data_IF_683955478054
#
_entry.id   IF_683955478054
#
_cell.length_a   1.000
_cell.length_b   1.000
_cell.length_c   1.000
_cell.angle_alpha   90.00
_cell.angle_beta   90.00
_cell.angle_gamma   90.00
#
_symmetry.space_group_name_H-M   'P 1'
#
loop_
_entity.id
_entity.type
_entity.pdbx_description
1 polymer ?
#
# COMPACT_ATOMS: atom_id res chain seq x y z
N UNK A 1 -7.38 1.88 12.68
CA UNK A 1 -6.31 2.85 12.29
C UNK A 1 -5.57 1.89 11.26
N UNK A 2 -5.46 0.54 10.84
CA UNK A 2 -5.12 0.32 9.58
C UNK A 2 -5.63 0.43 8.59
N UNK A 3 -6.69 1.10 8.13
CA UNK A 3 -7.44 1.31 6.82
C UNK A 3 -6.94 3.24 6.93
N UNK A 4 -7.20 3.57 8.07
CA UNK A 4 -6.24 5.06 7.98
C UNK A 4 -4.70 5.22 7.41
N UNK A 5 -4.09 4.19 7.92
CA UNK A 5 -2.51 4.38 7.67
C UNK A 5 -2.72 3.60 5.93
N UNK A 6 -2.99 2.70 5.32
CA UNK A 6 -3.27 3.19 3.60
C UNK A 6 -3.52 3.63 3.02
N UNK A 7 -4.69 4.78 3.44
CA UNK A 7 -5.24 6.13 2.90
C UNK A 7 -3.98 7.00 3.08
N UNK A 8 -2.82 7.03 3.79
CA UNK A 8 -1.95 7.96 3.70
C UNK A 8 -0.77 7.51 2.97
N UNK A 9 -0.76 6.47 3.36
CA UNK A 9 0.05 5.11 1.72
C UNK A 9 -0.24 5.64 0.79
N UNK A 10 -1.56 5.47 0.38
CA UNK A 10 -2.31 5.80 -1.12
C UNK A 10 -1.61 7.18 -1.49
N UNK A 11 -2.39 8.15 -0.51
CA UNK A 11 -1.73 9.93 -0.70
C UNK A 11 -0.39 9.94 -0.61
N UNK A 12 0.65 9.45 0.03
CA UNK A 12 2.09 9.43 -0.40
C UNK A 12 2.45 8.99 -1.79
N UNK A 13 2.08 7.53 -2.04
CA UNK A 13 2.35 7.43 -3.34
C UNK A 13 1.72 8.14 -4.85
N UNK A 14 0.81 8.85 -4.30
CA UNK A 14 0.16 9.60 -5.59
C UNK A 14 1.03 10.82 -5.54
N UNK A 15 1.22 11.21 -4.50
CA UNK A 15 1.97 12.59 -4.71
C UNK A 15 2.98 12.13 -5.08
N UNK A 16 3.79 11.14 -4.77
CA UNK A 16 5.55 10.89 -5.14
C UNK A 16 5.40 10.55 -6.88
N UNK A 17 4.22 10.11 -7.37
CA UNK A 17 4.19 10.09 -8.71
C UNK A 17 4.27 11.45 -9.56
N UNK A 18 3.47 12.04 -8.64
CA UNK A 18 3.10 13.46 -9.53
C UNK A 18 4.48 14.15 -9.55
N UNK A 19 5.39 14.04 -8.29
CA UNK A 19 6.55 14.89 -7.89
C UNK A 19 7.89 14.40 -9.24
N UNK A 20 7.51 12.79 -9.17
CA UNK A 20 8.41 12.50 -10.25
C UNK A 20 8.03 12.84 -11.90
N UNK A 21 7.43 13.32 -11.93
CA UNK A 21 7.40 14.04 -13.40
C UNK A 21 7.67 15.45 -13.11
N UNK A 22 7.30 16.15 -12.28
CA UNK A 22 8.33 17.41 -12.05
C UNK A 22 9.67 17.13 -11.91
N UNK A 23 10.15 16.52 -10.61
CA UNK A 23 11.65 16.36 -11.15
C UNK A 23 12.43 15.78 -12.45
N UNK A 24 11.93 14.88 -13.05
CA UNK A 24 11.80 14.64 -14.65
C UNK A 24 11.87 16.15 -15.45
N UNK A 25 11.01 17.10 -15.24
CA UNK A 25 10.59 18.22 -15.96
C UNK A 25 11.65 19.01 -15.59
N UNK A 26 12.48 18.95 -14.26
CA UNK A 26 13.14 20.26 -13.40
C UNK A 26 14.61 19.33 -14.06
N UNK A 27 14.96 18.47 -14.54
CA UNK A 27 16.25 17.82 -14.97
C UNK A 27 16.86 17.35 -13.29
N UNK A 28 16.14 17.15 -12.93
CA UNK A 28 16.82 16.51 -11.28
C UNK A 28 16.94 14.76 -11.60
N UNK A 29 17.56 13.79 -11.98
CA UNK A 29 17.67 13.02 -12.18
C UNK A 29 17.39 11.93 -10.90
N UNK A 30 18.57 12.50 -9.84
CA UNK A 30 18.11 11.87 -8.88
C UNK A 30 17.34 12.06 -7.61
N UNK A 31 16.20 13.32 -8.11
CA UNK A 31 15.37 13.25 -7.06
C UNK A 31 14.45 12.19 -7.81
N UNK A 32 14.12 12.70 -8.88
CA UNK A 32 13.79 11.40 -9.94
C UNK A 32 13.42 9.83 -9.56
N UNK A 33 14.86 9.45 -9.74
CA UNK A 33 15.29 7.92 -8.91
C UNK A 33 14.51 8.11 -7.41
N UNK A 34 14.22 8.60 -6.90
CA UNK A 34 14.29 8.91 -5.42
C UNK A 34 12.82 8.51 -5.22
N UNK A 35 11.87 9.71 -5.96
CA UNK A 35 10.80 9.30 -5.99
C UNK A 35 10.07 8.04 -6.30
N UNK A 36 10.62 7.69 -7.51
CA UNK A 36 10.10 6.47 -7.90
C UNK A 36 10.57 5.08 -7.28
N UNK A 37 11.39 4.74 -6.28
CA UNK A 37 11.63 4.42 -5.26
C UNK A 37 10.44 4.32 -3.93
N UNK A 38 10.27 5.61 -4.05
CA UNK A 38 9.01 5.53 -3.24
C UNK A 38 7.51 5.41 -3.70
N UNK A 39 7.26 5.29 -4.56
CA UNK A 39 6.14 5.08 -5.88
C UNK A 39 6.23 3.62 -5.85
N UNK A 40 7.25 2.72 -5.91
CA UNK A 40 7.12 1.43 -6.34
C UNK A 40 7.00 0.79 -4.60
N UNK A 41 7.78 1.10 -3.73
CA UNK A 41 7.59 0.74 -2.53
C UNK A 41 6.16 1.15 -1.62
N UNK A 42 5.47 2.15 -2.02
CA UNK A 42 4.03 2.40 -1.65
C UNK A 42 3.49 1.54 -2.28
N UNK A 43 3.32 1.44 -3.37
CA UNK A 43 2.47 0.59 -4.67
C UNK A 43 2.67 -1.11 -3.49
N UNK A 44 4.03 -1.82 -3.31
CA UNK A 44 4.09 -2.67 -3.24
C UNK A 44 3.15 -3.03 -1.78
N UNK A 45 3.13 -2.14 -0.80
CA UNK A 45 2.60 -1.98 0.44
C UNK A 45 1.17 -2.38 0.27
N UNK A 46 0.20 -1.14 -0.68
CA UNK A 46 -1.00 -1.26 -1.07
C UNK A 46 -1.48 -2.76 -1.43
N UNK A 47 -0.94 -3.18 -2.70
CA UNK A 47 -0.57 -4.27 -3.12
C UNK A 47 -0.83 -5.60 -1.86
N UNK A 48 0.11 -5.66 -1.33
CA UNK A 48 0.10 -6.10 -0.41
C UNK A 48 -1.36 -6.55 0.87
N UNK A 49 -1.63 -5.13 1.28
CA UNK A 49 -2.81 -5.16 1.93
C UNK A 49 -4.64 -5.70 1.43
N UNK A 50 -4.56 -5.20 -0.23
CA UNK A 50 -5.23 -6.00 -1.00
C UNK A 50 -5.16 -7.19 -0.77
N UNK A 51 -3.87 -7.78 -1.42
CA UNK A 51 -3.97 -9.33 -0.94
C UNK A 51 -4.47 -10.06 0.11
N UNK A 52 -4.49 -9.42 1.31
CA UNK A 52 -4.39 -9.59 2.61
C UNK A 52 -6.12 -9.02 2.99
N UNK A 53 -6.74 -8.74 2.06
CA UNK A 53 -8.16 -7.96 2.56
C UNK A 53 -9.52 -8.95 1.76
N UNK A 54 -8.78 -9.47 0.49
CA UNK A 54 -9.55 -10.69 0.07
C UNK A 54 -9.87 -11.79 1.04
N UNK A 55 -10.39 -11.64 2.38
CA UNK A 55 -11.18 -12.32 3.34
C UNK A 55 -12.25 -12.53 3.90
N UNK A 56 -13.33 -11.75 3.69
CA UNK A 56 -14.07 -11.26 4.65
C UNK A 56 -15.04 -12.13 5.19
N UNK A 57 -14.64 -13.22 4.78
CA UNK A 57 -15.80 -14.57 5.30
C UNK A 57 -14.68 -15.65 6.18
N UNK A 58 -13.70 -16.03 6.34
CA UNK A 58 -13.05 -17.05 7.05
C UNK A 58 -13.29 -17.08 8.35
N UNK A 59 -14.38 -16.42 9.11
CA UNK A 59 -14.71 -17.26 10.39
C UNK A 59 -15.56 -17.55 10.81
N UNK A 60 -15.90 -18.90 9.86
CA UNK A 60 -17.19 -20.05 10.32
C UNK A 60 -16.30 -20.71 11.37
N UNK A 61 -16.43 -20.72 12.46
CA UNK A 61 -16.94 -21.32 13.57
C UNK A 61 -15.78 -22.47 13.85
N UNK A 62 -14.95 -22.22 14.75
CA UNK A 62 -14.25 -23.50 15.31
C UNK A 62 -15.58 -23.76 16.77
N UNK A 63 -16.34 -23.83 17.08
CA UNK A 63 -17.02 -24.35 18.18
C UNK A 63 -18.03 -25.42 18.00
N UNK A 64 -17.24 -26.67 18.09
CA UNK A 64 -17.90 -27.54 18.77
C UNK A 64 -17.52 -28.46 19.76
N UNK A 65 -17.72 -28.05 20.93
CA UNK A 65 -17.16 -29.03 22.05
C UNK A 65 -18.00 -30.35 22.06
N UNK A 66 -17.29 -31.20 22.06
CA UNK A 66 -17.80 -32.61 22.56
C UNK A 66 -16.54 -33.14 23.40
N UNK A 67 -16.30 -33.70 24.68
CA UNK A 67 -17.24 -34.25 25.81
C UNK A 67 -18.57 -35.22 24.72
N UNK A 68 -18.12 -36.46 24.60
CA UNK A 68 -17.56 -37.57 25.86
C UNK A 68 -16.60 -38.41 24.96
#
# INVERSE_FOLDING_TARGET
MFINHLNVIQYITDMSKQMNQMARQARSPLLALLLDMVVKEGQSIINSAEALGEDPNSTMTHNHQSVE
#
